data_IF_039074766032
#
_entry.id   IF_039074766032
#
_cell.length_a   1.000
_cell.length_b   1.000
_cell.length_c   1.000
_cell.angle_alpha   90.00
_cell.angle_beta   90.00
_cell.angle_gamma   90.00
#
_symmetry.space_group_name_H-M   'P 1'
#
loop_
_entity.id
_entity.type
_entity.pdbx_description
1 polymer ?
#
# COMPACT_ATOMS: atom_id res chain seq x y z
N UNK A 1 -36.91 -39.02 -50.89
CA UNK A 1 -36.47 -40.35 -51.23
C UNK A 1 -35.35 -40.34 -51.68
N UNK A 2 -34.17 -40.80 -50.73
CA UNK A 2 -32.71 -41.86 -50.86
C UNK A 2 -31.71 -40.81 -51.05
N UNK A 3 -30.60 -40.97 -50.16
CA UNK A 3 -29.89 -41.18 -49.81
C UNK A 3 -27.83 -40.80 -50.63
N UNK A 4 -27.28 -39.41 -50.14
CA UNK A 4 -26.01 -40.42 -49.20
C UNK A 4 -24.73 -40.86 -50.43
N UNK A 5 -23.86 -39.94 -50.71
CA UNK A 5 -22.29 -40.16 -49.66
C UNK A 5 -21.38 -39.23 -49.68
N UNK A 6 -20.24 -39.58 -48.90
CA UNK A 6 -18.80 -38.97 -48.58
C UNK A 6 -18.24 -37.99 -49.60
N UNK A 7 -17.85 -37.27 -48.90
CA UNK A 7 -15.85 -36.87 -49.23
C UNK A 7 -15.42 -35.49 -48.66
N UNK A 8 -15.08 -35.74 -47.19
CA UNK A 8 -14.07 -34.88 -46.70
C UNK A 8 -12.62 -34.84 -47.74
N UNK A 9 -11.96 -33.53 -47.44
CA UNK A 9 -10.45 -33.36 -47.70
C UNK A 9 -9.90 -32.50 -46.51
N UNK A 10 -9.37 -33.52 -45.63
CA UNK A 10 -8.33 -32.43 -44.78
C UNK A 10 -7.17 -31.98 -45.88
N UNK A 11 -6.67 -30.82 -45.48
CA UNK A 11 -4.90 -30.76 -46.04
C UNK A 11 -3.97 -30.75 -44.52
N UNK A 12 -3.08 -31.41 -44.53
CA UNK A 12 -1.68 -31.64 -43.55
C UNK A 12 -1.09 -30.46 -43.80
N UNK A 13 -0.88 -29.86 -42.97
CA UNK A 13 0.45 -29.76 -42.27
C UNK A 13 1.20 -28.69 -42.93
N UNK A 14 1.99 -27.59 -42.43
CA UNK A 14 3.19 -26.65 -42.42
C UNK A 14 3.10 -26.60 -41.33
N UNK A 15 4.55 -26.68 -40.73
CA UNK A 15 5.15 -26.92 -39.38
C UNK A 15 6.36 -25.16 -40.04
N UNK A 16 5.91 -24.72 -38.84
CA UNK A 16 7.22 -23.34 -39.04
C UNK A 16 8.50 -24.15 -38.57
N UNK A 17 9.72 -23.27 -39.37
CA UNK A 17 11.42 -23.34 -39.13
C UNK A 17 11.91 -23.33 -37.91
N UNK A 18 12.57 -23.64 -37.07
CA UNK A 18 13.26 -23.24 -36.45
C UNK A 18 14.09 -22.17 -36.44
N UNK A 19 13.72 -21.27 -35.58
CA UNK A 19 14.83 -19.39 -36.36
C UNK A 19 16.02 -19.97 -35.04
N UNK A 20 17.62 -19.74 -35.43
CA UNK A 20 18.84 -19.91 -34.62
C UNK A 20 19.24 -18.89 -34.63
N UNK A 21 19.25 -18.62 -33.15
CA UNK A 21 19.90 -17.52 -32.57
C UNK A 21 19.50 -16.91 -30.80
N UNK A 22 20.34 -18.38 -29.94
CA UNK A 22 20.33 -18.19 -28.68
C UNK A 22 21.37 -16.85 -28.09
N UNK A 23 21.56 -15.72 -27.90
CA UNK A 23 22.69 -15.23 -26.86
C UNK A 23 21.64 -14.50 -25.75
N UNK A 24 21.71 -15.58 -24.86
CA UNK A 24 21.90 -15.03 -23.64
C UNK A 24 22.28 -13.63 -22.83
N UNK A 25 21.62 -12.97 -22.57
CA UNK A 25 22.06 -11.96 -22.09
C UNK A 25 21.36 -11.73 -20.62
N UNK A 26 21.97 -12.04 -19.14
CA UNK A 26 21.51 -12.08 -17.89
C UNK A 26 21.67 -10.50 -17.78
N UNK A 27 20.76 -9.75 -17.02
CA UNK A 27 20.64 -8.47 -16.95
C UNK A 27 19.61 -8.02 -15.99
N UNK A 28 20.05 -8.75 -14.63
CA UNK A 28 18.97 -8.46 -13.62
C UNK A 28 19.21 -7.02 -13.03
N UNK A 29 18.40 -5.86 -13.40
CA UNK A 29 18.15 -4.80 -12.53
C UNK A 29 18.28 -5.00 -10.92
N UNK A 30 19.19 -4.28 -10.08
CA UNK A 30 19.22 -4.38 -8.93
C UNK A 30 17.84 -3.85 -8.55
N UNK A 31 17.13 -4.93 -7.69
CA UNK A 31 16.05 -4.68 -6.53
C UNK A 31 16.69 -4.32 -5.74
N UNK A 32 16.39 -3.28 -4.88
CA UNK A 32 17.06 -2.73 -3.57
C UNK A 32 16.16 -3.28 -2.97
N UNK A 33 17.13 -4.08 -2.29
CA UNK A 33 17.58 -4.90 -0.81
C UNK A 33 16.61 -4.63 0.38
N UNK A 34 15.59 -4.13 0.34
CA UNK A 34 14.46 -4.48 1.61
C UNK A 34 13.63 -5.35 1.17
N UNK A 35 13.30 -6.34 1.97
CA UNK A 35 12.01 -7.25 1.95
C UNK A 35 13.04 -8.77 1.67
N UNK A 36 13.76 -9.30 2.90
CA UNK A 36 13.47 -10.77 3.06
C UNK A 36 14.20 -11.15 3.94
N UNK A 37 14.33 -11.11 5.46
CA UNK A 37 14.44 -12.78 5.75
C UNK A 37 13.24 -13.32 7.33
N UNK A 38 13.12 -14.45 6.61
CA UNK A 38 11.50 -15.04 7.04
C UNK A 38 11.90 -15.91 8.45
N UNK A 39 11.00 -16.00 9.56
CA UNK A 39 10.91 -17.21 10.20
C UNK A 39 10.44 -17.06 11.46
N UNK A 40 9.04 -16.70 12.03
CA UNK A 40 8.45 -17.87 12.95
C UNK A 40 6.83 -17.10 12.88
N UNK A 41 6.06 -18.38 13.19
CA UNK A 41 5.13 -18.49 13.59
C UNK A 41 4.83 -18.59 15.59
N UNK A 42 4.45 -17.10 16.17
CA UNK A 42 4.25 -17.09 17.48
C UNK A 42 2.73 -16.42 17.78
N UNK A 43 1.85 -17.43 18.34
CA UNK A 43 0.66 -17.14 18.41
C UNK A 43 0.08 -16.49 20.00
N UNK A 44 -0.60 -15.24 19.58
CA UNK A 44 -1.16 -14.61 20.65
C UNK A 44 -0.29 -13.63 22.09
N UNK A 45 -0.15 -12.65 21.54
CA UNK A 45 -0.38 -11.34 22.38
C UNK A 45 -0.88 -9.99 21.79
N UNK A 46 -2.39 -9.76 22.16
CA UNK A 46 -2.88 -8.62 21.87
C UNK A 46 -1.57 -7.35 21.69
N UNK A 47 -1.46 -7.49 20.90
CA UNK A 47 -0.67 -5.55 20.58
C UNK A 47 -1.22 -5.02 20.15
N UNK A 48 -2.17 -4.40 21.27
CA UNK A 48 -2.93 -2.80 21.18
C UNK A 48 -2.30 -2.09 20.73
N UNK A 49 -2.33 -1.62 19.07
CA UNK A 49 -2.11 -0.33 19.36
C UNK A 49 -2.69 1.26 19.80
N UNK A 50 -1.50 1.24 20.46
CA UNK A 50 -1.64 2.44 21.40
C UNK A 50 -0.84 3.67 20.80
N UNK A 51 -1.43 4.78 20.90
CA UNK A 51 -1.20 6.10 20.32
C UNK A 51 0.29 6.86 21.49
N UNK A 52 1.21 7.20 21.37
CA UNK A 52 2.22 7.79 21.96
C UNK A 52 2.63 9.16 21.62
N UNK A 53 3.41 9.65 22.64
CA UNK A 53 3.84 11.07 22.20
C UNK A 53 4.86 11.14 20.82
N UNK A 54 5.55 10.03 21.04
CA UNK A 54 6.74 9.82 20.21
C UNK A 54 6.18 9.90 18.81
N UNK A 55 4.64 10.27 18.52
CA UNK A 55 4.33 9.89 16.99
C UNK A 55 3.86 11.34 16.72
N UNK A 56 3.91 12.22 18.23
CA UNK A 56 3.62 13.28 17.88
C UNK A 56 4.68 14.81 16.46
N UNK A 57 4.47 15.04 15.97
CA UNK A 57 5.58 15.70 14.70
C UNK A 57 5.54 17.57 14.96
N UNK A 58 4.70 17.85 16.19
CA UNK A 58 4.36 19.11 16.82
C UNK A 58 3.99 20.07 15.63
N UNK A 59 2.97 19.04 15.27
CA UNK A 59 1.81 20.18 13.92
C UNK A 59 0.67 19.88 14.82
N UNK A 60 -0.16 20.34 15.29
CA UNK A 60 -1.41 19.72 16.56
C UNK A 60 -2.45 19.95 15.43
N UNK A 61 -2.27 20.34 14.27
CA UNK A 61 -3.95 19.82 12.95
C UNK A 61 -3.32 18.26 12.79
N UNK A 62 -2.24 18.70 12.34
CA UNK A 62 -1.97 16.70 11.68
C UNK A 62 -1.85 16.26 13.13
N UNK A 63 -1.05 16.25 13.96
CA UNK A 63 -1.31 15.40 15.13
C UNK A 63 -2.64 14.95 15.97
N UNK A 64 -3.39 15.69 15.61
CA UNK A 64 -5.12 15.30 15.95
C UNK A 64 -5.35 14.35 14.42
N UNK A 65 -5.19 14.57 13.26
CA UNK A 65 -5.74 13.60 12.63
C UNK A 65 -4.78 12.16 12.52
N UNK A 66 -3.66 12.20 12.82
CA UNK A 66 -3.02 11.07 13.22
C UNK A 66 -3.31 10.30 14.18
N UNK A 67 -3.58 10.75 15.20
CA UNK A 67 -4.82 9.95 16.40
C UNK A 67 -5.95 9.50 16.11
N UNK A 68 -6.76 10.32 15.64
CA UNK A 68 -7.82 9.56 14.19
C UNK A 68 -7.28 9.23 13.63
N UNK A 69 -6.42 8.70 12.55
CA UNK A 69 -6.07 7.83 11.72
C UNK A 69 -5.48 6.78 12.17
N UNK A 70 -4.80 6.79 13.39
CA UNK A 70 -4.36 5.34 14.19
C UNK A 70 -5.63 4.87 15.00
N UNK A 71 -6.49 5.16 15.83
CA UNK A 71 -7.65 4.58 16.02
C UNK A 71 -8.47 3.82 14.67
N UNK A 72 -8.52 4.87 13.34
CA UNK A 72 -9.03 3.51 12.53
C UNK A 72 -8.36 2.80 12.09
N UNK A 73 -7.00 2.27 11.86
CA UNK A 73 -6.25 1.42 12.07
C UNK A 73 -6.61 0.44 13.02
N UNK A 74 -6.34 0.90 14.56
CA UNK A 74 -7.14 0.08 15.92
C UNK A 74 -8.00 -0.55 15.24
N UNK A 75 -9.33 0.30 14.92
CA UNK A 75 -10.42 -0.11 14.64
C UNK A 75 -10.41 -1.59 13.69
N UNK A 76 -9.85 -1.37 12.60
CA UNK A 76 -9.74 -2.10 12.03
C UNK A 76 -8.85 -3.75 12.16
N UNK A 77 -7.45 -3.50 13.19
CA UNK A 77 -7.27 -4.63 14.01
C UNK A 77 -7.74 -5.39 15.17
N UNK A 78 -8.51 -4.37 15.76
CA UNK A 78 -9.75 -5.04 16.68
C UNK A 78 -10.93 -5.59 16.46
N UNK A 79 -11.31 -5.90 14.96
CA UNK A 79 -12.84 -6.17 14.13
C UNK A 79 -12.77 -7.71 14.09
N UNK A 80 -13.80 -8.47 14.38
CA UNK A 80 -13.53 -9.73 14.65
C UNK A 80 -15.35 -10.13 13.42
N UNK A 81 -15.48 -9.04 12.77
CA UNK A 81 -16.53 -8.78 12.24
C UNK A 81 -17.03 -8.81 10.74
N UNK A 82 -18.50 -9.05 10.51
CA UNK A 82 -18.91 -9.18 9.49
C UNK A 82 -19.18 -7.95 7.79
N UNK A 83 -18.35 -7.03 8.52
CA UNK A 83 -18.25 -5.16 7.78
C UNK A 83 -17.38 -5.13 6.96
N UNK A 84 -16.38 -5.94 6.97
CA UNK A 84 -14.90 -5.79 6.60
C UNK A 84 -14.64 -4.67 5.85
N UNK A 85 -15.64 -4.88 4.33
CA UNK A 85 -15.63 -3.64 3.24
C UNK A 85 -16.20 -2.51 3.97
N UNK A 86 -16.97 -2.20 4.54
CA UNK A 86 -17.18 -0.80 5.23
C UNK A 86 -15.36 -0.61 5.48
N UNK A 87 -15.38 -0.99 6.34
CA UNK A 87 -13.96 -0.63 7.59
C UNK A 87 -12.85 0.00 6.73
N UNK A 88 -12.18 -1.12 5.58
CA UNK A 88 -11.30 -0.67 4.68
C UNK A 88 -12.09 0.01 3.91
N UNK A 89 -12.94 0.82 3.16
CA UNK A 89 -13.74 2.39 2.99
C UNK A 89 -13.04 2.82 4.15
N UNK A 90 -13.54 3.08 4.83
CA UNK A 90 -13.62 3.99 5.85
C UNK A 90 -11.89 4.67 6.60
N UNK A 91 -11.07 3.38 6.50
CA UNK A 91 -9.84 4.30 6.56
C UNK A 91 -9.47 4.64 5.46
N UNK A 92 -9.59 3.80 4.33
CA UNK A 92 -8.98 4.29 2.79
C UNK A 92 -9.64 5.76 2.59
N UNK A 93 -10.57 6.53 2.46
CA UNK A 93 -11.23 7.83 2.41
C UNK A 93 -10.84 8.65 3.83
N UNK A 94 -10.54 8.13 4.98
CA UNK A 94 -9.47 8.96 5.66
C UNK A 94 -8.65 9.38 5.33
N UNK A 95 -8.05 8.39 5.62
CA UNK A 95 -5.78 8.38 4.54
C UNK A 95 -6.30 9.30 3.67
N UNK A 96 -6.96 9.27 2.80
CA UNK A 96 -6.72 10.27 1.74
C UNK A 96 -7.42 11.65 2.00
N UNK A 97 -8.16 12.23 2.88
CA UNK A 97 -8.61 13.51 3.26
C UNK A 97 -7.45 13.87 4.13
N UNK A 98 -6.77 13.29 5.02
CA UNK A 98 -5.47 13.17 5.75
C UNK A 98 -4.21 13.89 4.80
N UNK A 99 -4.16 12.91 4.29
CA UNK A 99 -3.36 13.07 2.70
C UNK A 99 -3.12 14.01 2.27
N UNK A 100 -4.28 14.81 1.53
CA UNK A 100 -4.70 15.82 1.11
C UNK A 100 -4.83 17.29 2.33
N UNK A 101 -4.66 17.31 3.54
CA UNK A 101 -4.11 18.10 4.32
C UNK A 101 -3.26 18.50 4.34
N UNK A 102 -2.18 17.16 4.52
CA UNK A 102 -0.57 17.55 5.00
C UNK A 102 -0.12 17.73 3.44
N UNK A 103 -0.95 17.88 2.27
CA UNK A 103 -0.06 17.82 0.58
C UNK A 103 -0.24 19.70 0.59
N UNK A 104 -1.79 19.90 0.99
CA UNK A 104 -1.45 21.17 1.14
C UNK A 104 -1.34 22.06 2.33
N UNK A 105 -0.83 21.87 3.44
CA UNK A 105 -0.12 22.28 4.56
C UNK A 105 1.40 22.04 4.19
N UNK A 106 2.05 21.13 3.23
CA UNK A 106 3.60 21.20 2.38
C UNK A 106 3.26 22.30 1.60
N UNK A 107 2.68 22.28 0.85
CA UNK A 107 2.48 23.02 -0.45
C UNK A 107 2.33 24.67 0.05
N UNK A 108 1.74 24.95 1.35
CA UNK A 108 1.48 26.42 1.96
C UNK A 108 2.93 26.41 2.04
N UNK A 109 3.79 25.76 2.56
CA UNK A 109 4.83 25.85 3.23
C UNK A 109 6.42 25.75 1.97
N UNK A 110 5.97 25.82 0.96
CA UNK A 110 7.05 25.49 0.11
C UNK A 110 8.02 24.43 0.33
N UNK A 111 7.16 22.87 1.11
CA UNK A 111 8.27 21.99 1.24
C UNK A 111 8.88 21.37 0.04
N UNK A 112 10.25 21.53 -0.15
CA UNK A 112 10.73 20.74 -1.15
C UNK A 112 10.28 19.35 -2.19
N UNK A 113 10.29 18.71 -0.84
CA UNK A 113 9.91 16.77 -1.38
C UNK A 113 8.88 16.64 -1.58
N UNK A 114 7.87 17.42 -1.75
CA UNK A 114 6.31 17.50 -1.72
C UNK A 114 5.02 16.50 -2.75
N UNK A 115 6.80 16.00 -3.75
CA UNK A 115 6.15 15.35 -4.96
C UNK A 115 6.71 13.89 -4.42
N UNK A 116 7.79 13.79 -3.74
CA UNK A 116 7.84 12.53 -3.18
C UNK A 116 7.55 11.91 -1.89
N UNK A 117 6.63 12.98 -1.01
CA UNK A 117 5.90 12.41 -0.10
C UNK A 117 4.72 11.97 -0.78
N UNK A 118 4.11 13.01 -1.51
CA UNK A 118 2.37 12.68 -2.04
C UNK A 118 2.83 11.23 -2.93
N UNK A 119 3.63 10.99 -3.58
CA UNK A 119 3.96 9.74 -4.48
C UNK A 119 3.89 8.09 -2.95
N UNK A 120 4.04 8.52 -2.19
CA UNK A 120 4.16 7.40 -0.92
C UNK A 120 2.68 7.55 -0.60
N UNK A 121 1.99 8.30 -0.44
CA UNK A 121 0.45 8.54 -0.48
C UNK A 121 -0.45 7.69 -1.35
N UNK A 122 -0.12 8.11 -2.69
CA UNK A 122 -0.32 7.35 -3.73
C UNK A 122 -0.24 5.65 -3.88
N UNK A 123 1.19 5.36 -3.25
CA UNK A 123 1.69 3.86 -3.06
C UNK A 123 0.97 2.99 -2.06
N UNK A 124 0.91 3.72 -0.85
CA UNK A 124 0.14 3.34 -0.11
C UNK A 124 -1.49 3.42 -0.43
N UNK A 125 -2.96 3.85 -1.01
CA UNK A 125 -3.75 3.90 -1.48
C UNK A 125 -4.08 2.56 -2.10
N UNK A 126 -3.19 2.88 -3.38
CA UNK A 126 -2.85 1.68 -4.59
C UNK A 126 -2.94 0.45 -3.24
N UNK A 127 -1.66 0.06 -2.60
CA UNK A 127 -1.28 -1.23 -2.12
C UNK A 127 -2.27 -1.44 -1.15
N UNK A 128 -2.94 -0.82 -0.46
CA UNK A 128 -4.41 -0.76 0.24
C UNK A 128 -5.54 -1.51 -0.28
N UNK A 129 -5.72 -0.42 -1.06
CA UNK A 129 -6.82 -0.86 -1.93
C UNK A 129 -6.80 -1.67 -2.84
N UNK A 130 -5.88 -2.15 -3.29
CA UNK A 130 -5.53 -3.93 -4.24
C UNK A 130 -5.50 -4.73 -3.03
N UNK A 131 -4.88 -5.13 -1.68
CA UNK A 131 -4.81 -5.87 -1.07
C UNK A 131 -6.51 -6.56 -0.47
N UNK A 132 -7.08 -5.03 -0.01
CA UNK A 132 -8.99 -5.28 0.19
C UNK A 132 -9.89 -5.52 -0.73
N UNK A 133 -9.28 -5.32 -1.93
CA UNK A 133 -10.40 -5.90 -2.72
C UNK A 133 -9.88 -7.24 -3.27
N UNK A 134 -8.73 -7.64 -3.32
CA UNK A 134 -8.27 -9.12 -3.51
C UNK A 134 -8.98 -9.85 -2.30
N UNK A 135 -8.41 -9.27 -0.99
CA UNK A 135 -9.59 -10.20 0.08
C UNK A 135 -10.92 -10.34 -0.04
N UNK A 136 -11.48 -9.38 -0.45
CA UNK A 136 -13.12 -9.30 -0.60
C UNK A 136 -13.72 -10.03 -1.35
N UNK A 137 -12.90 -10.49 -2.57
CA UNK A 137 -13.34 -10.86 -3.66
C UNK A 137 -12.71 -12.30 -4.08
N UNK A 138 -12.12 -12.51 -3.20
CA UNK A 138 -11.55 -14.33 -3.37
C UNK A 138 -11.05 -15.13 -2.01
N UNK A 139 -10.52 -14.48 -1.16
CA UNK A 139 -10.07 -14.88 0.10
C UNK A 139 -8.42 -15.46 -0.26
N UNK A 140 -8.43 -16.35 0.04
CA UNK A 140 -7.36 -17.36 -0.11
C UNK A 140 -7.54 -17.88 -2.04
N UNK A 141 -6.01 -18.12 -2.58
CA UNK A 141 -5.09 -17.95 -2.11
C UNK A 141 -4.77 -15.93 -2.31
N UNK A 142 -5.04 -14.91 -2.05
CA UNK A 142 -4.68 -13.80 -1.76
C UNK A 142 -4.21 -13.25 -0.29
N UNK A 143 -4.08 -11.85 -0.15
CA UNK A 143 -3.61 -11.55 1.13
C UNK A 143 -4.62 -11.62 2.09
N UNK A 144 -4.45 -12.55 3.52
CA UNK A 144 -5.35 -13.36 4.35
C UNK A 144 -5.25 -11.43 4.80
N UNK A 145 -6.56 -11.66 6.12
CA UNK A 145 -6.59 -9.70 6.78
C UNK A 145 -5.42 -9.93 7.69
N UNK A 146 -4.90 -10.28 8.78
CA UNK A 146 -3.95 -10.14 9.48
C UNK A 146 -2.47 -9.32 8.50
N UNK A 147 -2.00 -9.60 7.24
CA UNK A 147 -1.49 -9.43 6.44
C UNK A 147 -1.74 -7.57 5.99
N UNK A 148 -2.89 -7.60 5.75
CA UNK A 148 -3.18 -5.76 5.31
C UNK A 148 -3.74 -5.31 6.74
N UNK A 149 -4.20 -5.62 7.86
CA UNK A 149 -3.71 -4.71 8.85
C UNK A 149 -2.38 -4.40 9.99
N UNK A 150 -1.54 -5.87 9.11
CA UNK A 150 0.12 -5.33 9.72
C UNK A 150 0.13 -3.91 8.75
N UNK A 151 0.14 -4.66 7.34
CA UNK A 151 0.28 -3.19 6.64
C UNK A 151 0.18 -2.19 6.80
N UNK A 152 -1.08 -1.72 7.39
CA UNK A 152 -1.24 -0.04 7.45
C UNK A 152 -1.07 0.09 8.85
N UNK A 153 -0.81 -0.43 9.47
CA UNK A 153 -0.51 -0.40 10.94
C UNK A 153 1.67 0.39 10.69
N UNK A 154 2.41 -0.88 10.33
CA UNK A 154 3.67 -0.81 9.81
C UNK A 154 3.58 0.57 8.75
N UNK A 155 2.83 0.75 7.90
CA UNK A 155 3.09 1.84 7.13
C UNK A 155 2.27 2.83 7.78
N UNK A 156 1.72 3.56 8.40
CA UNK A 156 1.43 4.45 9.22
C UNK A 156 1.99 4.94 10.49
N UNK A 157 2.89 4.24 11.29
CA UNK A 157 3.51 4.27 12.04
C UNK A 157 5.02 4.86 11.69
N UNK A 158 5.64 3.97 10.56
CA UNK A 158 6.99 4.67 10.17
C UNK A 158 6.79 5.85 8.98
N UNK A 159 5.70 5.78 8.48
CA UNK A 159 5.50 7.13 7.75
C UNK A 159 5.42 8.28 8.72
N UNK A 160 4.97 8.75 9.80
CA UNK A 160 4.49 9.63 10.80
C UNK A 160 6.41 9.64 11.53
N UNK A 161 6.62 8.80 11.75
CA UNK A 161 8.08 9.17 12.48
C UNK A 161 9.14 9.66 11.43
N UNK A 162 9.12 9.13 9.76
CA UNK A 162 10.06 9.16 9.27
C UNK A 162 10.14 10.05 8.22
N UNK A 163 9.07 10.13 8.04
CA UNK A 163 8.46 10.86 6.44
C UNK A 163 7.72 12.25 6.93
N UNK A 164 6.62 12.42 8.23
CA UNK A 164 5.98 13.60 7.88
C UNK A 164 6.64 14.15 9.18
N UNK A 165 7.72 13.40 10.24
CA UNK A 165 8.41 14.64 11.02
C UNK A 165 9.74 15.32 9.90
N UNK A 166 9.85 14.71 8.60
CA UNK A 166 10.56 15.55 7.72
C UNK A 166 9.91 17.12 7.54
N UNK A 167 8.76 17.03 7.14
CA UNK A 167 8.37 18.43 6.58
C UNK A 167 7.67 19.03 7.97
N UNK A 168 7.44 19.12 8.88
CA UNK A 168 7.81 19.54 10.36
C UNK A 168 8.55 20.22 10.84
N UNK A 169 10.11 19.54 11.02
CA UNK A 169 10.97 19.58 10.96
C UNK A 169 11.42 21.35 10.35
N UNK A 170 11.36 20.71 8.79
CA UNK A 170 11.11 21.94 7.42
C UNK A 170 10.48 23.21 8.25
N UNK A 171 9.21 22.70 8.34
CA UNK A 171 8.29 23.92 8.49
C UNK A 171 9.08 25.22 9.79
N UNK A 172 9.34 24.29 10.98
CA UNK A 172 10.11 25.09 11.63
C UNK A 172 11.00 25.55 11.99
N UNK A 173 12.36 25.14 11.34
CA UNK A 173 13.22 25.61 10.74
C UNK A 173 12.81 26.93 10.13
N UNK A 174 12.02 26.98 9.15
CA UNK A 174 11.55 27.76 8.07
C UNK A 174 11.27 28.79 8.79
N UNK A 175 10.34 28.89 9.75
CA UNK A 175 10.12 29.88 11.15
C UNK A 175 10.61 30.52 12.06
N UNK A 176 11.81 29.56 12.22
CA UNK A 176 13.08 30.37 13.27
C UNK A 176 14.02 31.40 12.60
N UNK A 177 13.96 31.26 11.01
CA UNK A 177 14.92 31.57 10.50
C UNK A 177 14.25 32.81 9.53
N UNK A 178 12.83 33.33 10.16
CA UNK A 178 12.23 34.68 9.51
C UNK A 178 11.95 35.48 10.68
N UNK A 179 12.30 35.38 12.11
CA UNK A 179 12.69 36.17 13.36
C UNK A 179 14.09 36.63 12.84
#
# INVERSE_FOLDING_TARGET
>A
MRRADHGNPHPEQGRPRPVPGLRRAHGLTRTPLFWYNCVMPSRQGESRMEWSADLEIGIEQIDEQHRRFFDFVKDLQESDDTNLDEKFEFLKNYALEHFDAEEAFMEAHEYPRLNEHAQLHVDFIRKYSDMAREFLAFGSPGPDLDSIREMAETWLVNHIIRVDADYAKFTREKRAGQE
#
